data_IF_071555011612
#
_entry.id   IF_071555011612
#
_cell.length_a   1.000
_cell.length_b   1.000
_cell.length_c   1.000
_cell.angle_alpha   90.00
_cell.angle_beta   90.00
_cell.angle_gamma   90.00
#
_symmetry.space_group_name_H-M   'P 1'
#
loop_
_entity.id
_entity.type
_entity.pdbx_description
1 polymer ?
#
# COMPACT_ATOMS: atom_id res chain seq x y z
N UNK A 1 -3.73 -15.07 20.75
CA UNK A 1 -3.20 -16.10 20.93
C UNK A 1 -2.80 -16.16 22.73
N UNK A 2 -2.80 -16.92 23.41
CA UNK A 2 -2.81 -17.18 24.56
C UNK A 2 -1.18 -17.23 24.70
N UNK A 3 -0.25 -17.57 24.06
CA UNK A 3 1.03 -17.79 24.24
C UNK A 3 1.99 -17.48 23.86
N UNK A 4 1.42 -15.69 23.37
CA UNK A 4 2.92 -14.56 22.84
C UNK A 4 4.06 -15.31 21.61
N UNK A 5 3.28 -16.40 20.92
CA UNK A 5 3.92 -17.01 20.07
C UNK A 5 3.65 -16.10 18.54
N UNK A 6 4.61 -15.43 17.73
CA UNK A 6 4.42 -14.70 16.42
C UNK A 6 3.94 -16.13 15.36
N UNK A 7 3.02 -15.60 14.50
CA UNK A 7 2.85 -16.55 13.48
C UNK A 7 2.84 -15.84 12.33
N UNK A 8 3.17 -16.60 11.17
CA UNK A 8 2.71 -16.12 10.02
C UNK A 8 1.10 -16.16 9.55
N UNK A 9 0.77 -15.48 9.03
CA UNK A 9 -0.32 -15.85 8.60
C UNK A 9 -0.47 -15.23 6.54
N UNK A 10 -1.10 -16.54 6.20
CA UNK A 10 -1.33 -16.36 4.81
C UNK A 10 -2.77 -16.16 4.79
N UNK A 11 -3.46 -14.81 3.71
CA UNK A 11 -4.62 -14.94 3.45
C UNK A 11 -5.09 -15.59 2.64
N UNK A 12 -6.37 -16.55 3.21
CA UNK A 12 -7.18 -17.14 1.84
C UNK A 12 -7.57 -16.50 1.35
N UNK A 13 -7.72 -17.18 -0.08
CA UNK A 13 -8.77 -16.93 -1.72
C UNK A 13 -8.24 -15.68 -2.12
N UNK A 14 -7.11 -14.98 -1.81
CA UNK A 14 -6.33 -13.99 -2.47
C UNK A 14 -4.98 -13.84 -2.62
N UNK A 15 -4.47 -13.26 -3.57
CA UNK A 15 -3.12 -13.52 -4.11
C UNK A 15 -2.78 -11.97 -4.22
N UNK A 16 -1.94 -11.26 -4.12
CA UNK A 16 -1.00 -10.40 -4.14
C UNK A 16 0.34 -9.96 -5.27
N UNK A 17 0.83 -9.21 -5.73
CA UNK A 17 1.74 -9.50 -6.77
C UNK A 17 3.23 -9.60 -5.86
N UNK A 18 4.18 -10.44 -6.21
CA UNK A 18 5.22 -11.04 -5.34
C UNK A 18 6.58 -9.68 -5.81
N UNK A 19 7.04 -9.40 -4.54
CA UNK A 19 8.19 -8.15 -4.79
C UNK A 19 9.04 -8.84 -5.46
N UNK A 20 9.23 -10.08 -5.60
CA UNK A 20 10.14 -10.47 -6.36
C UNK A 20 10.48 -10.58 -7.71
N UNK A 21 8.93 -9.99 -8.56
CA UNK A 21 9.11 -9.92 -10.22
C UNK A 21 10.27 -9.18 -10.33
N UNK A 22 10.51 -9.60 -12.04
CA UNK A 22 11.84 -8.57 -12.35
C UNK A 22 11.66 -7.07 -12.67
N UNK A 23 10.23 -7.19 -13.09
CA UNK A 23 9.22 -6.10 -13.87
C UNK A 23 9.02 -4.78 -12.71
N UNK A 24 9.44 -3.54 -12.78
CA UNK A 24 9.14 -2.62 -12.08
C UNK A 24 7.91 -2.20 -11.84
N UNK A 25 7.10 -2.27 -12.41
CA UNK A 25 5.53 -2.15 -12.39
C UNK A 25 4.89 -3.34 -11.39
N UNK A 26 4.94 -4.17 -11.46
CA UNK A 26 5.12 -5.78 -10.42
C UNK A 26 5.48 -5.62 -9.09
N UNK A 27 6.62 -5.00 -8.81
CA UNK A 27 7.72 -4.67 -7.93
C UNK A 27 6.58 -3.39 -7.34
N UNK A 28 6.44 -2.33 -7.89
CA UNK A 28 5.57 -1.08 -7.34
C UNK A 28 4.27 -1.53 -6.86
N UNK A 29 3.40 -2.24 -7.58
CA UNK A 29 2.07 -2.73 -7.07
C UNK A 29 2.37 -3.66 -6.27
N UNK A 30 3.29 -4.69 -5.54
CA UNK A 30 4.01 -5.07 -4.56
C UNK A 30 4.12 -4.72 -3.43
N UNK A 31 4.48 -2.99 -3.51
CA UNK A 31 4.70 -2.51 -2.70
C UNK A 31 3.59 -2.03 -2.28
N UNK A 32 2.64 -1.41 -3.51
CA UNK A 32 1.68 -0.55 -2.94
C UNK A 32 0.68 -1.44 -2.19
N UNK A 33 0.51 -3.02 -2.45
CA UNK A 33 -0.34 -3.65 -1.83
C UNK A 33 0.38 -4.14 -0.32
N UNK A 34 1.56 -4.25 -0.34
CA UNK A 34 2.19 -4.11 1.27
C UNK A 34 1.61 -3.31 1.84
N UNK A 35 2.26 -1.71 1.68
CA UNK A 35 1.48 -0.50 2.45
C UNK A 35 0.56 -0.69 2.49
N UNK A 36 -0.78 -1.09 1.48
CA UNK A 36 -2.56 -1.40 1.90
C UNK A 36 -2.44 -1.83 2.78
N UNK A 37 -1.57 -3.51 3.31
CA UNK A 37 -2.12 -4.18 4.43
C UNK A 37 -1.27 -3.55 5.96
N UNK A 38 -0.12 -3.08 5.41
CA UNK A 38 0.44 -2.40 6.65
C UNK A 38 -0.76 -1.03 7.44
N UNK A 39 -1.46 -0.25 6.57
CA UNK A 39 -1.90 0.70 7.15
C UNK A 39 -3.17 0.06 7.62
N UNK A 40 -3.76 -0.77 7.30
CA UNK A 40 -4.80 -1.43 7.80
C UNK A 40 -5.05 -2.49 8.86
N UNK A 41 -3.81 -3.27 9.23
CA UNK A 41 -2.98 -4.28 10.14
C UNK A 41 -2.44 -3.78 10.94
N UNK A 42 -1.23 -3.10 11.09
CA UNK A 42 -0.29 -2.88 11.71
C UNK A 42 -0.63 -2.53 13.03
N UNK A 43 -0.07 -3.27 14.26
CA UNK A 43 -0.52 -3.01 15.69
C UNK A 43 -2.24 -2.47 15.67
N UNK A 44 -2.99 -3.39 14.89
CA UNK A 44 -4.73 -3.58 14.97
C UNK A 44 -4.67 -5.03 15.10
N UNK A 45 -5.77 -4.93 16.64
CA UNK A 45 -6.44 -6.01 16.91
C UNK A 45 -7.18 -6.69 15.74
N UNK A 46 -7.18 -8.06 15.45
CA UNK A 46 -7.88 -8.81 14.50
C UNK A 46 -8.29 -10.05 15.15
N UNK A 47 -10.02 -10.88 14.26
CA UNK A 47 -9.54 -11.44 14.66
C UNK A 47 -9.74 -12.77 13.31
N UNK A 48 -9.00 -14.33 13.31
CA UNK A 48 -8.94 -14.44 12.34
C UNK A 48 -10.15 -16.15 12.51
N UNK A 49 -10.15 -16.07 10.94
CA UNK A 49 -11.61 -17.22 11.27
C UNK A 49 -10.54 -18.42 10.16
N UNK A 50 -10.98 -19.93 9.77
CA UNK A 50 -9.81 -20.68 9.33
C UNK A 50 -11.22 -21.22 8.87
N UNK A 51 -10.82 -22.22 7.42
CA UNK A 51 -11.49 -23.00 6.56
C UNK A 51 -11.16 -24.04 6.78
N UNK A 52 -11.59 -24.71 6.00
CA UNK A 52 -11.31 -26.81 6.15
C UNK A 52 -9.58 -27.07 6.51
N UNK A 53 -8.43 -26.04 5.76
CA UNK A 53 -7.30 -26.05 5.94
C UNK A 53 -6.75 -25.16 6.94
N UNK A 54 -5.93 -25.49 8.30
CA UNK A 54 -5.76 -24.06 9.41
C UNK A 54 -3.90 -23.74 8.87
N UNK A 55 -3.55 -24.81 8.24
CA UNK A 55 -1.83 -23.98 8.40
C UNK A 55 -1.49 -25.11 6.78
N UNK A 56 -0.89 -24.37 6.08
CA UNK A 56 0.10 -24.76 5.06
C UNK A 56 1.23 -25.74 5.41
N UNK A 57 1.80 -26.40 4.04
CA UNK A 57 3.51 -26.89 4.23
C UNK A 57 4.49 -25.89 4.84
N UNK A 58 4.54 -24.57 4.92
CA UNK A 58 5.32 -23.68 5.35
C UNK A 58 4.85 -23.22 6.51
N UNK A 59 4.07 -24.14 7.43
CA UNK A 59 3.80 -23.42 8.62
C UNK A 59 2.97 -22.33 9.29
N UNK A 60 2.33 -21.84 8.08
CA UNK A 60 1.78 -20.34 7.98
C UNK A 60 0.35 -20.71 7.66
N UNK A 61 -0.46 -19.86 9.19
CA UNK A 61 -1.29 -19.84 9.40
C UNK A 61 -2.29 -19.59 7.98
N UNK A 62 -3.61 -20.15 7.50
CA UNK A 62 -4.30 -20.26 6.46
C UNK A 62 -5.76 -19.72 7.11
N UNK A 63 -5.81 -18.07 7.23
CA UNK A 63 -6.85 -17.83 7.76
C UNK A 63 -7.67 -16.26 6.89
N UNK A 64 -8.64 -16.08 6.77
CA UNK A 64 -9.69 -15.45 7.02
C UNK A 64 -9.31 -13.98 8.44
N UNK A 65 -8.88 -12.55 7.65
CA UNK A 65 -8.54 -11.62 8.87
C UNK A 65 -9.60 -10.99 8.78
N UNK A 66 -10.41 -10.58 10.20
CA UNK A 66 -11.60 -9.29 10.29
C UNK A 66 -11.18 -8.62 11.22
N UNK A 67 -11.30 -7.66 10.88
CA UNK A 67 -10.49 -6.03 11.07
C UNK A 67 -12.57 -5.51 11.48
N UNK A 68 -12.14 -4.59 12.62
CA UNK A 68 -12.96 -3.98 13.35
C UNK A 68 -14.26 -3.39 12.64
N UNK A 69 -13.22 -2.34 11.40
CA UNK A 69 -13.99 -1.48 10.53
C UNK A 69 -13.91 -1.56 9.46
N UNK A 70 -13.27 -2.45 8.61
CA UNK A 70 -12.97 -3.04 7.41
C UNK A 70 -14.57 -4.13 7.09
N UNK A 71 -14.30 -5.03 8.14
CA UNK A 71 -14.79 -6.37 8.16
C UNK A 71 -14.08 -7.53 7.63
N UNK A 72 -14.14 -8.08 6.58
CA UNK A 72 -13.46 -9.38 5.89
C UNK A 72 -12.25 -8.32 5.27
N UNK A 73 -10.88 -8.30 5.64
CA UNK A 73 -10.17 -7.57 4.92
C UNK A 73 -9.93 -8.61 3.91
N UNK A 74 -9.66 -10.03 3.91
CA UNK A 74 -9.29 -10.23 2.66
C UNK A 74 -10.63 -10.19 1.19
N UNK A 75 -11.63 -9.54 1.50
CA UNK A 75 -12.47 -8.93 0.72
C UNK A 75 -12.35 -7.84 0.50
N UNK A 76 -11.86 -6.93 1.40
CA UNK A 76 -11.53 -5.91 1.27
C UNK A 76 -10.27 -5.14 0.47
N UNK A 77 -9.37 -5.88 0.33
CA UNK A 77 -7.93 -5.68 -0.39
C UNK A 77 -8.17 -5.57 -1.50
N UNK A 78 -9.32 -7.07 -2.19
CA UNK A 78 -10.43 -6.82 -3.53
C UNK A 78 -10.81 -6.32 -3.81
N UNK A 79 -11.58 -5.26 -3.49
CA UNK A 79 -12.55 -4.29 -3.00
C UNK A 79 -12.27 -3.20 -3.59
N UNK A 80 -10.48 -3.03 -2.69
CA UNK A 80 -10.07 -1.73 -3.27
C UNK A 80 -9.13 -1.80 -4.26
N UNK A 81 -8.76 -3.39 -5.16
CA UNK A 81 -8.03 -3.58 -6.28
C UNK A 81 -6.43 -3.53 -6.11
N UNK A 82 -6.39 -4.23 -4.58
CA UNK A 82 -4.49 -4.17 -4.31
C UNK A 82 -4.55 -5.75 -4.39
N UNK A 83 -4.83 -6.58 -4.80
CA UNK A 83 -4.81 -8.08 -4.32
C UNK A 83 -5.96 -8.59 -6.02
N UNK A 84 -5.37 -9.76 -6.18
CA UNK A 84 -6.27 -10.48 -7.17
C UNK A 84 -6.81 -11.92 -6.48
N UNK A 85 -8.34 -12.18 -7.11
CA UNK A 85 -8.84 -13.30 -6.23
C UNK A 85 -8.18 -14.88 -6.91
N UNK A 86 -7.96 -15.88 -5.60
CA UNK A 86 -7.19 -16.97 -6.11
C UNK A 86 -7.74 -17.74 -5.86
N UNK A 87 -8.27 -18.73 -7.02
CA UNK A 87 -9.01 -19.72 -7.29
C UNK A 87 -8.78 -21.10 -7.31
N UNK A 88 -7.08 -20.89 -7.28
CA UNK A 88 -6.37 -22.50 -7.02
C UNK A 88 -7.63 -24.04 -5.98
N UNK A 89 -7.99 -23.16 -5.14
CA UNK A 89 -8.67 -24.22 -3.96
C UNK A 89 -10.42 -23.53 -3.83
N UNK A 90 -10.70 -24.48 -3.31
CA UNK A 90 -11.98 -24.30 -2.85
C UNK A 90 -12.49 -23.07 -1.48
N UNK A 91 -12.91 -22.16 -1.16
CA UNK A 91 -12.74 -21.76 -0.41
C UNK A 91 -14.20 -21.36 0.23
N UNK A 92 -14.44 -20.75 1.35
CA UNK A 92 -16.01 -20.16 1.79
C UNK A 92 -16.46 -19.21 1.10
N UNK A 93 -15.25 -18.06 0.92
CA UNK A 93 -15.97 -16.68 0.34
C UNK A 93 -15.69 -16.70 -1.13
N UNK A 94 -15.64 -17.83 -2.18
CA UNK A 94 -15.30 -17.47 -2.90
C UNK A 94 -16.11 -16.87 -4.08
N UNK A 95 -17.44 -17.06 -4.52
CA UNK A 95 -17.86 -15.86 -5.24
C UNK A 95 -18.02 -14.44 -4.56
N UNK A 96 -18.52 -14.14 -2.98
CA UNK A 96 -18.16 -12.76 -2.80
C UNK A 96 -16.45 -12.13 -3.16
N UNK A 97 -15.51 -12.73 -3.35
CA UNK A 97 -14.37 -12.09 -3.57
C UNK A 97 -14.02 -12.22 -5.44
N UNK A 98 -14.42 -12.97 -5.92
CA UNK A 98 -14.73 -12.53 -7.71
C UNK A 98 -15.33 -11.61 -7.76
N UNK A 99 -16.79 -11.58 -6.79
CA UNK A 99 -17.76 -11.01 -7.16
C UNK A 99 -16.62 -8.72 -6.81
N UNK A 100 -16.52 -9.05 -5.70
CA UNK A 100 -15.28 -7.86 -5.31
C UNK A 100 -14.06 -7.63 -6.23
N UNK A 101 -13.79 -8.56 -6.83
CA UNK A 101 -12.17 -7.91 -7.76
C UNK A 101 -13.51 -7.63 -9.34
N UNK A 102 -14.69 -7.80 -9.39
CA UNK A 102 -15.35 -7.42 -10.79
C UNK A 102 -15.68 -5.84 -10.75
N UNK A 103 -16.12 -5.55 -9.44
CA UNK A 103 -15.90 -4.58 -8.92
C UNK A 103 -14.83 -3.45 -8.80
N UNK A 104 -14.20 -4.02 -8.43
CA UNK A 104 -12.56 -3.07 -8.53
C UNK A 104 -11.84 -2.65 -9.90
N UNK A 105 -12.26 -3.66 -10.61
CA UNK A 105 -11.94 -3.79 -11.82
C UNK A 105 -13.14 -2.85 -13.26
N UNK A 106 -14.47 -2.73 -12.75
CA UNK A 106 -15.28 -1.95 -13.28
C UNK A 106 -15.11 -0.19 -12.96
N UNK A 107 -14.49 -0.13 -11.52
CA UNK A 107 -14.72 0.94 -11.21
C UNK A 107 -13.06 1.47 -11.37
N UNK A 108 -12.29 0.85 -11.65
CA UNK A 108 -10.73 1.05 -12.27
C UNK A 108 -10.10 1.47 -10.66
N UNK A 109 -10.25 0.47 -9.77
CA UNK A 109 -9.46 0.58 -8.54
C UNK A 109 -8.33 -0.01 -8.14
N UNK A 110 -7.55 0.51 -7.51
CA UNK A 110 -5.70 0.12 -7.09
C UNK A 110 -5.37 -0.70 -8.00
N UNK A 111 -4.85 -1.95 -8.95
CA UNK A 111 -4.24 -1.84 -10.12
C UNK A 111 -4.58 -1.77 -11.29
N UNK A 112 -6.20 -1.88 -11.19
CA UNK A 112 -6.98 -2.14 -12.27
C UNK A 112 -7.28 -0.11 -13.29
N UNK A 113 -6.64 0.45 -12.27
CA UNK A 113 -6.38 2.01 -13.10
C UNK A 113 -5.77 2.04 -14.25
N UNK A 114 -6.60 2.41 -15.50
CA UNK A 114 -5.98 2.37 -16.87
C UNK A 114 -5.55 4.07 -17.37
N UNK A 115 -5.70 5.04 -16.67
CA UNK A 115 -5.05 6.68 -16.33
C UNK A 115 -4.55 7.09 -15.26
N UNK A 116 -4.08 8.02 -15.63
CA UNK A 116 -3.19 8.65 -14.56
C UNK A 116 -4.12 8.93 -13.08
N UNK A 117 -3.12 8.67 -12.14
CA UNK A 117 -3.85 8.81 -10.10
C UNK A 117 -4.04 10.10 -10.40
N UNK A 118 -5.48 10.34 -9.73
CA UNK A 118 -5.82 11.58 -9.23
C UNK A 118 -5.21 12.42 -8.52
N UNK A 119 -4.86 13.57 -8.93
CA UNK A 119 -3.35 14.45 -8.06
C UNK A 119 -4.60 15.38 -7.14
N UNK A 120 -4.06 15.46 -5.77
CA UNK A 120 -4.73 16.59 -4.69
C UNK A 120 -3.68 17.19 -3.98
N UNK A 121 -3.67 17.87 -3.44
CA UNK A 121 -3.28 18.80 -2.62
C UNK A 121 -2.54 18.41 -1.57
N UNK A 122 -1.51 18.75 -0.73
CA UNK A 122 -1.17 18.67 0.76
C UNK A 122 -2.65 18.40 1.98
N UNK A 123 -3.20 19.65 1.54
CA UNK A 123 -4.75 20.27 2.71
C UNK A 123 -5.35 18.88 2.28
N UNK A 124 -5.70 18.44 0.91
CA UNK A 124 -6.98 17.05 1.49
C UNK A 124 -6.24 15.37 1.46
N UNK A 125 -5.27 15.63 2.03
CA UNK A 125 -4.51 14.42 2.20
C UNK A 125 -5.36 13.34 3.17
N UNK A 126 -6.00 14.57 4.43
CA UNK A 126 -6.79 13.12 5.18
C UNK A 126 -7.68 12.76 4.67
N UNK A 127 -8.16 13.81 3.74
CA UNK A 127 -9.67 12.98 3.46
C UNK A 127 -9.68 11.70 2.36
N UNK A 128 -8.58 12.00 1.99
CA UNK A 128 -8.01 10.72 1.06
C UNK A 128 -7.22 9.36 1.63
N UNK A 129 -7.04 9.51 3.01
CA UNK A 129 -6.05 8.01 3.58
C UNK A 129 -6.56 6.43 3.17
N UNK A 130 -5.57 5.87 2.50
CA UNK A 130 -6.15 4.44 2.11
C UNK A 130 -5.96 4.52 0.56
N UNK A 131 -5.81 5.58 -0.20
CA UNK A 131 -6.15 5.77 -1.53
C UNK A 131 -4.59 5.77 -2.59
N UNK A 132 -4.43 4.84 -3.30
CA UNK A 132 -3.68 5.31 -4.38
C UNK A 132 -3.75 6.01 -5.62
N UNK A 133 -2.91 7.55 -4.98
CA UNK A 133 -3.01 8.43 -5.65
C UNK A 133 -1.86 9.54 -5.78
N UNK A 134 -1.92 10.79 -6.76
CA UNK A 134 -0.46 11.81 -6.52
C UNK A 134 -1.18 12.77 -5.76
N UNK A 135 -0.18 13.67 -4.99
CA UNK A 135 -0.42 14.48 -3.99
C UNK A 135 1.19 15.44 -4.17
N UNK A 136 0.51 16.94 -4.88
CA UNK A 136 1.24 17.55 -5.19
C UNK A 136 1.67 18.76 -4.23
N UNK A 137 3.23 19.14 -4.48
CA UNK A 137 3.53 20.07 -2.92
C UNK A 137 5.09 20.57 -3.24
N UNK A 138 5.43 21.65 -2.52
CA UNK A 138 6.32 22.26 -2.31
C UNK A 138 7.63 21.84 -1.94
N UNK A 139 9.02 20.77 -1.92
CA UNK A 139 9.65 20.28 -1.49
C UNK A 139 10.34 20.95 -0.22
N UNK A 140 9.94 21.44 0.75
CA UNK A 140 10.93 22.47 1.59
C UNK A 140 12.26 22.03 2.14
N UNK A 141 11.90 20.67 2.22
CA UNK A 141 13.72 20.30 2.62
C UNK A 141 14.01 18.37 2.92
N UNK A 142 14.65 18.38 2.80
CA UNK A 142 15.29 16.94 2.73
C UNK A 142 16.41 16.68 3.77
N UNK A 143 15.88 15.49 4.15
CA UNK A 143 16.58 14.96 5.39
C UNK A 143 16.58 13.53 5.53
N UNK A 144 17.77 13.05 6.06
CA UNK A 144 18.12 11.31 5.87
C UNK A 144 17.99 11.46 7.41
N UNK A 145 16.96 10.03 7.76
CA UNK A 145 16.34 9.77 9.14
C UNK A 145 16.38 8.41 9.47
N UNK A 146 16.88 7.79 10.00
CA UNK A 146 17.30 6.31 10.20
C UNK A 146 17.04 5.33 8.62
N UNK A 147 16.73 4.82 8.67
CA UNK A 147 16.10 4.01 7.07
C UNK A 147 15.61 4.94 6.22
N UNK A 148 15.51 6.47 6.20
CA UNK A 148 14.96 6.93 5.28
C UNK A 148 15.45 8.35 4.49
N UNK A 149 14.98 8.38 3.96
CA UNK A 149 15.25 9.97 3.12
C UNK A 149 13.76 10.79 3.25
N UNK A 150 13.51 11.81 3.45
CA UNK A 150 12.26 12.75 4.14
C UNK A 150 12.62 13.87 3.19
N UNK A 151 11.06 14.07 2.33
CA UNK A 151 11.29 15.36 1.79
C UNK A 151 9.89 15.83 2.03
N UNK A 152 10.11 16.98 3.01
CA UNK A 152 9.21 17.30 3.60
C UNK A 152 8.06 18.48 2.56
N UNK A 153 6.62 18.68 2.75
CA UNK A 153 5.99 19.88 2.52
C UNK A 153 6.19 21.22 3.11
N UNK A 154 6.07 22.05 2.37
CA UNK A 154 6.13 23.50 3.05
C UNK A 154 4.44 23.29 4.43
N UNK A 155 5.21 23.81 5.14
CA UNK A 155 4.63 23.12 6.06
C UNK A 155 4.53 22.26 7.32
N UNK A 156 5.25 21.19 6.81
CA UNK A 156 5.51 19.93 7.40
C UNK A 156 4.51 19.10 7.80
N UNK A 157 3.17 19.33 7.01
CA UNK A 157 1.84 18.42 7.23
C UNK A 157 2.19 17.18 6.30
N UNK A 158 2.76 17.05 5.19
CA UNK A 158 3.23 16.17 4.16
C UNK A 158 4.47 15.83 4.39
N UNK A 159 5.00 14.07 4.07
CA UNK A 159 6.11 14.01 3.90
C UNK A 159 6.13 12.97 2.79
N UNK A 160 7.04 12.79 1.62
CA UNK A 160 7.74 11.58 1.14
C UNK A 160 8.85 11.04 1.37
N UNK A 161 8.44 9.62 1.85
CA UNK A 161 9.34 8.93 2.04
C UNK A 161 9.93 8.25 1.32
N UNK A 162 11.86 7.96 1.10
CA UNK A 162 12.37 7.14 0.60
C UNK A 162 12.91 6.15 1.01
N UNK A 163 13.03 5.26 1.09
CA UNK A 163 13.93 4.40 2.02
C UNK A 163 15.36 4.06 1.84
N UNK A 164 15.89 4.04 2.10
CA UNK A 164 17.83 4.16 2.19
C UNK A 164 18.07 2.85 1.43
N UNK A 165 17.54 1.97 0.94
CA UNK A 165 17.78 0.99 0.06
C UNK A 165 17.46 0.61 -1.08
N UNK A 166 16.36 2.08 -1.56
CA UNK A 166 15.81 2.26 -2.70
C UNK A 166 16.82 3.64 -3.30
N UNK A 167 17.52 4.38 -2.83
CA UNK A 167 17.98 5.87 -3.08
C UNK A 167 18.75 5.54 -4.20
N UNK A 168 19.22 4.27 -4.96
CA UNK A 168 20.03 3.77 -6.08
C UNK A 168 19.10 4.29 -7.10
N UNK A 169 17.98 4.27 -7.08
CA UNK A 169 16.98 4.37 -7.97
C UNK A 169 16.73 6.18 -8.16
N UNK A 170 16.96 7.15 -7.76
CA UNK A 170 16.45 8.55 -7.72
C UNK A 170 17.74 9.16 -7.28
N UNK A 171 17.67 10.50 -8.36
CA UNK A 171 18.56 10.61 -8.60
C UNK A 171 19.38 11.91 -7.26
N UNK A 172 20.09 12.71 -7.43
CA UNK A 172 20.21 13.01 -6.18
C UNK A 172 18.94 13.85 -5.59
N UNK A 173 18.69 13.68 -3.99
CA UNK A 173 17.16 13.27 -3.62
C UNK A 173 17.41 15.07 -3.18
N UNK A 174 18.70 15.47 -2.63
CA UNK A 174 18.94 17.02 -2.50
C UNK A 174 18.56 17.83 -3.28
N UNK A 175 18.76 17.70 -4.71
CA UNK A 175 18.16 18.64 -5.43
C UNK A 175 16.83 19.18 -5.50
N UNK A 176 16.07 18.20 -4.76
CA UNK A 176 14.65 18.73 -4.86
C UNK A 176 14.01 19.66 -3.69
N UNK A 177 14.98 20.29 -2.61
CA UNK A 177 14.88 21.13 -2.30
C UNK A 177 14.23 22.09 -2.73
N UNK A 178 13.22 22.95 -2.45
CA UNK A 178 12.79 24.32 -3.24
C UNK A 178 11.72 23.86 -4.28
N UNK A 179 11.68 22.73 -5.12
CA UNK A 179 11.07 22.12 -6.30
C UNK A 179 9.86 21.86 -5.80
N UNK A 180 9.02 22.02 -6.87
CA UNK A 180 7.25 21.58 -6.98
C UNK A 180 7.50 20.25 -7.81
N UNK A 181 7.19 19.06 -6.95
CA UNK A 181 6.87 17.86 -6.92
C UNK A 181 5.77 16.91 -6.85
N UNK A 182 5.46 16.09 -7.66
CA UNK A 182 4.05 15.55 -7.97
C UNK A 182 4.57 13.83 -7.03
N UNK A 183 4.16 13.70 -6.45
CA UNK A 183 4.19 11.92 -5.68
C UNK A 183 3.01 11.34 -5.89
N UNK A 184 3.46 9.94 -6.60
CA UNK A 184 2.23 8.78 -6.75
C UNK A 184 2.78 7.78 -6.05
N UNK A 185 1.54 7.32 -5.02
CA UNK A 185 2.00 5.98 -4.11
C UNK A 185 0.91 6.05 -3.36
N UNK A 186 0.89 4.84 -2.76
CA UNK A 186 -0.40 4.43 -1.28
C UNK A 186 -0.05 5.89 -0.44
N UNK A 187 -1.63 6.38 0.16
CA UNK A 187 -1.59 7.77 0.76
C UNK A 187 -1.68 6.76 2.06
N UNK A 188 -1.12 7.01 2.82
CA UNK A 188 -1.14 6.57 4.79
C UNK A 188 -1.03 7.44 5.37
N UNK A 189 -0.93 6.92 6.47
CA UNK A 189 -0.42 7.99 8.20
C UNK A 189 0.20 7.30 8.86
N UNK A 190 0.78 7.97 9.49
CA UNK A 190 2.00 6.90 10.68
C UNK A 190 2.62 8.45 11.35
N UNK A 191 2.00 8.37 12.78
CA UNK A 191 1.75 9.04 14.31
C UNK A 191 1.12 10.75 13.40
N UNK A 192 0.01 10.55 13.02
CA UNK A 192 -0.65 11.85 12.94
C UNK A 192 -0.69 12.61 11.30
N UNK A 193 0.21 11.82 10.65
CA UNK A 193 1.04 12.94 9.57
C UNK A 193 1.09 12.17 8.19
N UNK A 194 0.20 12.90 7.48
CA UNK A 194 -0.06 11.90 6.16
C UNK A 194 1.44 12.19 5.19
N UNK A 195 1.55 10.66 4.88
CA UNK A 195 2.70 10.29 3.75
C UNK A 195 2.77 9.62 2.46
N UNK A 196 3.62 9.66 1.86
CA UNK A 196 3.62 8.47 0.71
C UNK A 196 5.04 7.92 0.89
N UNK A 197 4.93 6.40 0.66
CA UNK A 197 6.54 5.90 0.29
C UNK A 197 6.95 5.91 -0.87
N UNK A 198 7.98 6.33 -1.20
CA UNK A 198 8.56 6.11 -2.75
C UNK A 198 9.83 4.97 -3.09
N UNK A 199 9.50 4.15 -3.71
CA UNK A 199 10.47 3.06 -3.55
C UNK A 199 11.25 3.29 -5.39
N UNK A 200 10.49 3.91 -6.05
CA UNK A 200 11.18 4.01 -6.95
C UNK A 200 11.06 5.18 -8.05
N UNK A 201 11.98 6.17 -8.58
CA UNK A 201 12.35 7.51 -9.17
C UNK A 201 10.98 7.56 -9.88
N UNK A 202 10.33 7.00 -10.55
CA UNK A 202 8.60 6.92 -11.30
C UNK A 202 7.90 7.83 -10.46
N UNK A 203 7.86 7.12 -8.80
CA UNK A 203 6.97 7.89 -8.59
C UNK A 203 6.93 9.40 -7.94
N UNK A 204 8.42 10.23 -8.72
CA UNK A 204 8.36 11.84 -7.99
C UNK A 204 8.74 12.17 -9.08
N UNK A 205 7.88 13.15 -9.44
CA UNK A 205 8.06 14.18 -10.90
C UNK A 205 8.43 15.39 -10.51
N UNK A 206 9.35 15.82 -10.79
CA UNK A 206 9.43 17.45 -10.54
C UNK A 206 8.29 17.84 -11.48
N UNK A 207 7.83 19.02 -11.15
CA UNK A 207 6.87 19.78 -11.98
C UNK A 207 7.41 21.10 -12.47
N UNK A 208 7.32 21.21 -13.79
CA UNK A 208 7.91 22.05 -14.80
C UNK A 208 7.22 23.62 -14.44
N UNK A 209 8.19 24.40 -13.87
CA UNK A 209 7.76 25.52 -13.46
C UNK A 209 7.29 26.90 -15.15
#
# INVERSE_FOLDING_TARGET
>A
FKNEKERKVRLIGIDAPEIGDSKEEAKFQAQMARRFAFFYLYRKTVKLSYDWEIEDKYDRLLAYVWTEKQGLFNKFILSEGFAAVFLKFPFKYREEFIEAEREARELEKGFWKKGPYPSISVRDTRAYLGKLLSVKYTCSRVQTKGKFVFLYSSGEEFSTLVPRESISFFPELKSFEGKALTVTGFLEEYKEKPQIVAFFSRQIKIEKQ
#
